data_IF_181574655381
#
_entry.id   IF_181574655381
#
_cell.length_a   1.000
_cell.length_b   1.000
_cell.length_c   1.000
_cell.angle_alpha   90.00
_cell.angle_beta   90.00
_cell.angle_gamma   90.00
#
_symmetry.space_group_name_H-M   'P 1'
#
loop_
_entity.id
_entity.type
_entity.pdbx_description
1 polymer ?
#
# COMPACT_ATOMS: atom_id res chain seq x y z
N UNK A 1 -11.84 -14.40 20.65
CA UNK A 1 -11.69 -15.05 19.44
C UNK A 1 -11.72 -14.61 18.32
N UNK A 2 -12.91 -14.02 17.87
CA UNK A 2 -13.22 -13.08 16.86
C UNK A 2 -12.14 -11.64 16.42
N UNK A 3 -11.80 -11.05 17.82
CA UNK A 3 -11.12 -9.91 16.96
C UNK A 3 -10.11 -10.17 16.42
N UNK A 4 -9.20 -11.25 16.71
CA UNK A 4 -8.14 -11.36 16.09
C UNK A 4 -7.78 -12.25 15.47
N UNK A 5 -8.63 -12.47 14.49
CA UNK A 5 -9.29 -13.25 12.96
C UNK A 5 -9.75 -12.03 12.16
N UNK A 6 -10.25 -11.30 12.06
CA UNK A 6 -10.48 -9.29 11.78
C UNK A 6 -9.34 -9.19 11.59
N UNK A 7 -8.74 -8.73 12.28
CA UNK A 7 -7.28 -8.69 12.79
C UNK A 7 -6.20 -8.53 11.46
N UNK A 8 -6.33 -9.69 11.55
CA UNK A 8 -5.53 -10.70 10.30
C UNK A 8 -5.64 -10.81 9.32
N UNK A 9 -7.30 -11.30 8.68
CA UNK A 9 -7.86 -10.67 7.79
C UNK A 9 -7.30 -9.16 7.08
N UNK A 10 -7.76 -7.67 7.63
CA UNK A 10 -7.79 -6.90 7.44
C UNK A 10 -5.78 -6.90 7.09
N UNK A 11 -4.75 -7.15 7.75
CA UNK A 11 -3.52 -6.90 7.16
C UNK A 11 -3.17 -8.21 5.84
N UNK A 12 -3.97 -9.03 5.85
CA UNK A 12 -3.58 -9.50 4.80
C UNK A 12 -4.59 -8.67 3.43
N UNK A 13 -5.47 -8.51 3.48
CA UNK A 13 -6.54 -7.45 2.66
C UNK A 13 -5.42 -6.30 2.15
N UNK A 14 -4.22 -5.91 3.25
CA UNK A 14 -3.05 -4.66 2.73
C UNK A 14 -2.07 -5.11 2.57
N UNK A 15 -1.92 -5.98 2.52
CA UNK A 15 -0.69 -7.23 2.19
C UNK A 15 -0.75 -7.47 0.92
N UNK A 16 -2.01 -7.91 -0.05
CA UNK A 16 -2.83 -8.49 -1.05
C UNK A 16 -2.57 -6.84 -2.03
N UNK A 17 -3.28 -5.75 -1.62
CA UNK A 17 -3.18 -4.54 -2.41
C UNK A 17 -2.48 -3.74 -2.47
N UNK A 18 -1.13 -4.01 -1.36
CA UNK A 18 0.19 -3.91 -1.76
C UNK A 18 0.70 -4.16 -2.97
N UNK A 19 0.55 -6.08 -3.06
CA UNK A 19 1.19 -6.88 -3.64
C UNK A 19 0.65 -6.51 -5.18
N UNK A 20 -0.50 -6.03 -5.07
CA UNK A 20 -1.29 -5.98 -6.64
C UNK A 20 -0.69 -4.33 -6.96
N UNK A 21 -0.80 -3.55 -6.11
CA UNK A 21 -0.23 -2.30 -6.38
C UNK A 21 1.13 -2.13 -6.95
N UNK A 22 2.16 -2.67 -6.20
CA UNK A 22 3.85 -3.11 -6.25
C UNK A 22 4.36 -3.99 -7.50
N UNK A 23 3.14 -5.16 -7.73
CA UNK A 23 3.42 -6.10 -8.50
C UNK A 23 2.48 -6.19 -9.91
N UNK A 24 1.70 -4.40 -10.06
CA UNK A 24 0.91 -4.05 -11.19
C UNK A 24 1.71 -3.96 -12.20
N UNK A 25 1.16 -5.11 -13.39
CA UNK A 25 1.82 -4.79 -15.02
C UNK A 25 1.73 -3.49 -15.50
N UNK A 26 1.16 -2.76 -14.96
CA UNK A 26 0.95 -0.64 -15.11
C UNK A 26 2.15 -0.58 -14.53
N UNK A 27 2.64 -0.98 -13.86
CA UNK A 27 4.23 -0.52 -13.62
C UNK A 27 5.26 -0.52 -15.07
N UNK A 28 5.02 -1.66 -15.82
CA UNK A 28 5.39 -1.53 -17.08
C UNK A 28 4.34 -1.02 -18.64
N UNK A 29 5.98 -0.47 -18.52
CA UNK A 29 5.80 0.61 -19.63
C UNK A 29 4.45 2.23 -19.95
N UNK A 30 4.96 3.08 -18.93
CA UNK A 30 4.71 4.11 -20.32
C UNK A 30 6.70 4.34 -20.47
N UNK A 31 6.78 4.80 -22.11
CA UNK A 31 8.03 4.58 -22.81
C UNK A 31 8.63 6.39 -22.10
N UNK A 32 7.77 7.56 -21.44
CA UNK A 32 8.07 8.07 -21.20
C UNK A 32 7.83 8.28 -19.37
N UNK A 33 9.24 9.04 -18.80
CA UNK A 33 8.68 9.25 -17.33
C UNK A 33 7.59 10.09 -16.95
N UNK A 34 6.50 10.43 -16.91
CA UNK A 34 5.27 11.42 -16.29
C UNK A 34 6.19 12.07 -15.40
N UNK A 35 6.71 13.38 -15.23
CA UNK A 35 6.66 14.35 -14.32
C UNK A 35 5.70 15.09 -13.89
N UNK A 36 5.53 14.88 -12.77
CA UNK A 36 4.45 15.57 -11.94
C UNK A 36 4.90 16.80 -11.28
N UNK A 37 5.24 17.89 -10.86
CA UNK A 37 5.83 19.19 -10.32
C UNK A 37 7.67 18.69 -10.67
N UNK A 38 8.15 18.40 -11.67
CA UNK A 38 9.26 17.66 -11.71
C UNK A 38 9.96 16.52 -11.11
N UNK A 39 8.82 15.87 -10.48
CA UNK A 39 9.39 14.56 -10.19
C UNK A 39 8.81 13.51 -10.75
N UNK A 40 9.79 12.22 -11.13
CA UNK A 40 9.04 11.44 -11.81
C UNK A 40 7.61 10.43 -10.82
N UNK A 41 6.47 10.26 -11.61
CA UNK A 41 5.22 9.81 -10.77
C UNK A 41 5.27 8.52 -10.38
N UNK A 42 6.26 7.62 -10.42
CA UNK A 42 6.58 6.37 -9.96
C UNK A 42 7.29 6.65 -8.53
N UNK A 43 7.87 7.15 -8.68
CA UNK A 43 8.18 7.95 -6.98
C UNK A 43 7.27 8.45 -6.37
N UNK A 44 5.84 9.39 -6.49
CA UNK A 44 5.02 9.45 -5.47
C UNK A 44 4.05 8.17 -5.68
N UNK A 45 4.20 7.56 -6.61
CA UNK A 45 3.12 6.21 -6.58
C UNK A 45 3.74 5.45 -5.46
N UNK A 46 5.15 4.81 -5.68
CA UNK A 46 6.04 4.03 -4.76
C UNK A 46 6.07 4.74 -3.25
N UNK A 47 6.33 5.74 -2.96
CA UNK A 47 6.23 6.29 -1.37
C UNK A 47 5.02 6.36 -0.82
N UNK A 48 4.03 6.72 -1.79
CA UNK A 48 2.85 6.84 -1.45
C UNK A 48 1.89 5.43 -1.00
N UNK A 49 2.04 4.71 -2.01
CA UNK A 49 1.46 3.05 -1.55
C UNK A 49 2.13 2.32 0.07
N UNK A 50 3.43 2.91 -0.03
CA UNK A 50 3.99 2.71 0.84
C UNK A 50 3.90 3.47 2.21
N UNK A 51 3.56 4.52 2.25
CA UNK A 51 2.89 4.98 2.93
C UNK A 51 1.39 4.53 4.02
N UNK A 52 0.84 3.96 2.80
CA UNK A 52 -0.64 3.92 3.42
C UNK A 52 -0.59 2.29 3.72
N UNK A 53 0.13 1.86 3.46
CA UNK A 53 0.47 0.28 4.01
C UNK A 53 1.27 0.70 5.25
N UNK A 54 1.68 1.50 5.75
CA UNK A 54 2.40 1.86 7.26
C UNK A 54 1.14 2.33 7.68
N UNK A 55 0.47 2.92 7.31
CA UNK A 55 -0.45 3.99 8.17
C UNK A 55 -1.45 3.12 8.66
N UNK A 56 -1.93 1.93 7.26
CA UNK A 56 -2.74 0.64 7.08
C UNK A 56 -2.24 -0.19 8.40
N UNK A 57 -0.97 -0.57 8.49
CA UNK A 57 -0.08 -1.37 9.83
C UNK A 57 -0.73 -0.74 10.93
N UNK A 58 -0.31 0.60 11.08
CA UNK A 58 -0.27 1.58 12.40
C UNK A 58 -1.83 1.50 12.94
N UNK A 59 -2.71 1.43 11.94
CA UNK A 59 -4.25 1.62 12.60
C UNK A 59 -4.78 0.23 12.93
N UNK A 60 -4.28 -0.66 12.18
CA UNK A 60 -4.76 -2.30 12.57
C UNK A 60 -4.09 -2.63 13.86
N UNK A 61 -2.70 -2.18 14.03
CA UNK A 61 -2.00 -2.52 15.38
C UNK A 61 -2.63 -1.55 16.64
N UNK A 62 -2.63 -0.13 16.10
CA UNK A 62 -3.27 0.55 17.41
C UNK A 62 -4.99 0.47 18.18
N UNK A 63 -5.46 -0.78 16.72
CA UNK A 63 -6.78 -0.52 17.00
C UNK A 63 -7.07 -2.04 17.50
N UNK A 64 -6.28 -2.72 17.90
CA UNK A 64 -5.97 -4.15 18.66
C UNK A 64 -5.62 -4.02 20.30
N UNK A 65 -5.50 -2.68 20.82
CA UNK A 65 -5.45 -2.49 22.15
C UNK A 65 -6.15 -1.68 23.10
N UNK A 66 -7.52 -1.85 22.59
CA UNK A 66 -9.09 -1.41 22.84
C UNK A 66 -9.72 -3.20 22.86
#
# INVERSE_FOLDING_TARGET
>A
MRRSKLMRQRLVAVFLIGMLLLFSPLIALPDQPQLLFGLPVLYLYLFGVWMLLIAAMAWVVRGGDE
#
